data_IF_898621002359
#
_entry.id   IF_898621002359
#
_cell.length_a   1.000
_cell.length_b   1.000
_cell.length_c   1.000
_cell.angle_alpha   90.00
_cell.angle_beta   90.00
_cell.angle_gamma   90.00
#
_symmetry.space_group_name_H-M   'P 1'
#
loop_
_entity.id
_entity.type
_entity.pdbx_description
1 polymer ?
#
# COMPACT_ATOMS: atom_id res chain seq x y z
N UNK A 1 -24.21 7.60 9.40
CA UNK A 1 -23.16 6.69 9.02
C UNK A 1 -22.76 6.39 10.65
N UNK A 2 -22.92 5.23 11.13
CA UNK A 2 -22.03 4.86 12.30
C UNK A 2 -20.41 4.81 12.25
N UNK A 3 -19.91 5.32 13.03
CA UNK A 3 -18.64 5.33 13.03
C UNK A 3 -17.54 4.06 12.71
N UNK A 4 -18.53 2.77 13.34
CA UNK A 4 -18.10 1.40 12.88
C UNK A 4 -18.05 1.48 12.00
N UNK A 5 -18.93 1.90 10.63
CA UNK A 5 -19.61 1.42 8.91
C UNK A 5 -18.43 2.68 8.24
N UNK A 6 -17.97 3.31 9.06
CA UNK A 6 -17.02 4.22 8.29
C UNK A 6 -15.59 3.57 8.31
N UNK A 7 -15.20 3.39 8.99
CA UNK A 7 -13.92 2.64 9.02
C UNK A 7 -13.94 0.73 9.08
N UNK A 8 -15.55 0.56 8.52
CA UNK A 8 -15.48 -0.88 7.61
C UNK A 8 -14.96 -0.72 6.15
N UNK A 9 -15.55 0.29 5.79
CA UNK A 9 -15.51 0.81 4.77
C UNK A 9 -13.94 0.91 4.32
N UNK A 10 -13.28 1.72 5.20
CA UNK A 10 -12.00 2.33 5.26
C UNK A 10 -11.00 0.62 4.80
N UNK A 11 -11.66 -0.14 5.92
CA UNK A 11 -11.00 -0.98 5.58
C UNK A 11 -10.90 -1.75 4.19
N UNK A 12 -12.58 -2.48 4.24
CA UNK A 12 -12.75 -2.87 2.40
C UNK A 12 -12.25 -2.07 1.46
N UNK A 13 -11.97 -0.48 1.98
CA UNK A 13 -10.80 0.01 1.05
C UNK A 13 -9.59 -0.25 0.25
N UNK A 14 -9.19 -0.90 1.71
CA UNK A 14 -7.66 -1.06 1.60
C UNK A 14 -7.49 -2.93 1.17
N UNK A 15 -8.38 -3.49 1.41
CA UNK A 15 -8.01 -4.50 1.08
C UNK A 15 -8.31 -4.80 -1.26
N UNK A 16 -9.57 -3.97 -1.65
CA UNK A 16 -9.84 -3.50 -2.54
C UNK A 16 -9.11 -2.36 -3.81
N UNK A 17 -7.41 -1.77 -3.23
CA UNK A 17 -6.51 -1.29 -3.37
C UNK A 17 -5.70 -2.20 -3.74
N UNK A 18 -5.54 -3.27 -2.65
CA UNK A 18 -4.17 -4.43 -2.96
C UNK A 18 -5.21 -5.14 -4.60
N UNK A 19 -6.18 -5.53 -4.27
CA UNK A 19 -6.93 -6.26 -5.31
C UNK A 19 -6.67 -5.50 -6.73
N UNK A 20 -7.03 -3.75 -6.74
CA UNK A 20 -6.65 -3.61 -8.02
C UNK A 20 -5.27 -3.25 -8.78
N UNK A 21 -4.62 -3.31 -7.96
CA UNK A 21 -2.96 -2.96 -7.71
C UNK A 21 -2.37 -4.57 -8.12
N UNK A 22 -2.52 -5.83 -7.90
CA UNK A 22 -2.98 -6.60 -8.43
C UNK A 22 -2.95 -7.05 -9.71
N UNK A 23 -4.66 -6.66 -9.68
CA UNK A 23 -5.15 -7.05 -11.15
C UNK A 23 -4.59 -5.95 -12.02
N UNK A 24 -3.79 -5.18 -11.83
CA UNK A 24 -3.16 -3.90 -12.97
C UNK A 24 -2.14 -4.34 -13.17
N UNK A 25 -1.39 -5.48 -12.36
CA UNK A 25 -0.16 -5.73 -13.25
C UNK A 25 -0.69 -7.28 -14.03
N UNK A 26 -1.67 -8.08 -13.51
CA UNK A 26 -1.56 -9.59 -14.37
C UNK A 26 -2.53 -8.65 -15.72
N UNK A 27 -3.39 -7.90 -15.95
CA UNK A 27 -4.01 -6.97 -16.80
C UNK A 27 -2.50 -6.70 -17.76
N UNK A 28 -2.09 -6.07 -17.07
CA UNK A 28 -0.65 -5.62 -18.14
C UNK A 28 0.51 -6.03 -18.48
N UNK A 29 0.21 -7.68 -18.34
CA UNK A 29 1.00 -8.73 -18.24
C UNK A 29 2.18 -8.64 -17.61
N UNK A 30 2.44 -7.97 -16.48
CA UNK A 30 3.46 -7.10 -16.08
C UNK A 30 3.77 -8.17 -14.67
N UNK A 31 3.19 -9.40 -14.59
CA UNK A 31 3.40 -10.23 -13.39
C UNK A 31 3.54 -11.80 -13.85
N UNK A 32 5.13 -12.21 -14.24
CA UNK A 32 6.40 -11.19 -13.60
C UNK A 32 6.53 -9.81 -14.18
N UNK A 33 7.60 -8.96 -13.97
CA UNK A 33 7.83 -7.87 -14.60
C UNK A 33 8.45 -8.40 -15.98
N UNK A 34 8.20 -7.29 -16.69
CA UNK A 34 9.20 -7.30 -18.12
C UNK A 34 10.44 -7.16 -17.89
N UNK A 35 11.71 -7.43 -18.21
CA UNK A 35 13.21 -7.20 -18.17
C UNK A 35 13.18 -6.20 -18.36
N UNK A 36 14.64 -5.58 -17.44
CA UNK A 36 15.07 -4.22 -17.95
C UNK A 36 15.94 -4.14 -19.03
N UNK A 37 16.49 -5.38 -19.44
CA UNK A 37 17.35 -5.51 -20.38
C UNK A 37 16.66 -5.65 -22.22
N UNK A 38 15.67 -5.20 -21.88
CA UNK A 38 14.57 -5.30 -23.20
C UNK A 38 15.38 -4.21 -23.92
N UNK A 39 15.41 -3.97 -25.70
CA UNK A 39 15.51 -3.13 -26.06
C UNK A 39 14.19 -2.22 -26.55
N UNK A 40 14.32 -1.33 -26.70
CA UNK A 40 13.21 0.28 -27.23
C UNK A 40 11.74 -1.13 -28.03
N UNK A 41 12.36 -2.09 -29.17
CA UNK A 41 11.16 -2.98 -30.06
C UNK A 41 10.55 -3.95 -29.48
N UNK A 42 11.03 -4.50 -28.57
CA UNK A 42 10.64 -5.61 -27.55
C UNK A 42 9.44 -4.52 -26.66
N UNK A 43 9.59 -3.91 -26.24
CA UNK A 43 9.41 -2.98 -25.24
C UNK A 43 8.37 -2.58 -25.74
N UNK A 44 7.94 -2.03 -27.17
CA UNK A 44 6.78 -1.14 -27.95
C UNK A 44 6.04 -2.42 -28.50
N UNK A 45 6.82 -3.85 -28.58
CA UNK A 45 6.08 -5.28 -28.86
C UNK A 45 4.96 -5.66 -27.99
N UNK A 46 5.85 -5.38 -26.75
CA UNK A 46 4.60 -5.75 -25.25
C UNK A 46 3.35 -4.78 -25.13
N UNK A 47 3.60 -3.53 -25.36
CA UNK A 47 2.56 -2.69 -25.32
C UNK A 47 1.56 -2.80 -26.43
N UNK A 48 2.07 -3.01 -27.69
CA UNK A 48 1.00 -3.59 -28.69
C UNK A 48 0.55 -4.44 -28.60
N UNK A 49 1.05 -5.83 -27.98
CA UNK A 49 0.15 -7.23 -27.46
C UNK A 49 -0.37 -7.19 -26.73
N UNK A 50 -0.36 -6.41 -25.33
CA UNK A 50 -1.06 -6.13 -24.40
C UNK A 50 -1.94 -5.12 -24.31
N UNK A 51 -2.21 -4.25 -25.20
CA UNK A 51 -3.00 -2.57 -25.27
C UNK A 51 -4.15 -2.66 -24.62
N UNK A 52 -4.79 -3.31 -24.90
CA UNK A 52 -6.32 -3.35 -23.53
C UNK A 52 -6.03 -3.88 -22.13
N UNK A 53 -5.02 -4.45 -22.06
CA UNK A 53 -4.62 -4.97 -20.59
C UNK A 53 -4.16 -3.85 -19.74
N UNK A 54 -3.21 -3.08 -20.80
CA UNK A 54 -2.50 -2.07 -20.21
C UNK A 54 -3.34 -0.87 -20.08
N UNK A 55 -4.35 -0.39 -20.73
CA UNK A 55 -5.18 0.05 -20.61
C UNK A 55 -5.93 0.03 -19.53
N UNK A 56 -6.91 -1.23 -18.80
CA UNK A 56 -6.96 -1.54 -17.99
C UNK A 56 -6.39 -1.51 -16.47
N UNK A 57 -4.85 -2.27 -16.40
CA UNK A 57 -4.30 -1.60 -15.64
C UNK A 57 -3.69 -0.72 -15.23
N UNK A 58 -3.86 0.37 -16.66
CA UNK A 58 -3.55 1.77 -16.17
C UNK A 58 -4.64 2.61 -15.09
N UNK A 59 -5.76 2.41 -15.08
CA UNK A 59 -7.07 2.38 -14.53
C UNK A 59 -7.49 1.79 -13.02
N UNK A 60 -6.78 0.53 -13.27
CA UNK A 60 -6.71 -0.29 -11.81
C UNK A 60 -5.90 0.18 -11.02
N UNK A 61 -4.79 1.13 -11.53
CA UNK A 61 -3.42 1.66 -10.28
C UNK A 61 -4.19 2.60 -9.83
N UNK A 62 -4.55 3.22 -11.05
CA UNK A 62 -4.89 5.11 -10.03
C UNK A 62 -5.93 4.75 -9.11
N UNK A 63 -7.20 3.71 -9.88
CA UNK A 63 -7.96 3.22 -8.41
C UNK A 63 -7.71 2.70 -7.11
N UNK A 64 -6.47 1.64 -7.35
CA UNK A 64 -5.74 1.26 -5.97
C UNK A 64 -5.19 2.24 -4.94
N UNK A 65 -4.93 3.56 -5.79
CA UNK A 65 -4.86 4.96 -5.11
C UNK A 65 -5.29 5.48 -4.61
N UNK A 66 -6.55 5.73 -5.24
CA UNK A 66 -7.61 6.17 -4.80
C UNK A 66 -8.25 5.54 -3.22
N UNK A 67 -8.13 4.58 -3.66
CA UNK A 67 -8.77 3.08 -2.22
C UNK A 67 -7.69 2.71 -1.06
N UNK A 68 -6.23 3.15 -1.23
CA UNK A 68 -4.90 3.21 -0.10
C UNK A 68 -5.80 4.46 0.86
N UNK A 69 -6.38 5.40 0.48
CA UNK A 69 -5.80 6.37 1.96
C UNK A 69 -7.07 5.99 3.17
N UNK A 70 -7.56 4.81 2.65
CA UNK A 70 -8.53 4.26 3.90
C UNK A 70 -7.93 3.82 4.58
N UNK A 71 -6.97 2.97 4.59
CA UNK A 71 -5.63 2.21 4.92
C UNK A 71 -5.10 2.95 6.13
N UNK A 72 -4.81 4.09 5.63
CA UNK A 72 -3.83 5.39 6.55
C UNK A 72 -4.87 5.88 7.17
N UNK A 73 -6.14 6.11 6.83
CA UNK A 73 -6.95 7.31 7.74
C UNK A 73 -7.34 6.07 8.77
N UNK A 74 -7.85 4.92 8.96
CA UNK A 74 -8.22 4.12 10.21
C UNK A 74 -7.26 3.45 10.86
N UNK A 75 -5.71 3.32 10.51
CA UNK A 75 -4.69 3.01 10.67
C UNK A 75 -4.55 3.98 11.80
N UNK A 76 -4.16 5.52 11.22
CA UNK A 76 -4.12 6.68 12.37
C UNK A 76 -5.45 7.35 13.20
N UNK A 77 -6.70 6.31 12.64
CA UNK A 77 -7.76 6.65 13.99
C UNK A 77 -7.60 5.54 14.95
N UNK A 78 -7.08 4.32 14.53
CA UNK A 78 -7.08 2.96 15.70
C UNK A 78 -5.36 3.62 16.29
N UNK A 79 -4.73 4.34 15.57
CA UNK A 79 -3.21 4.66 16.57
C UNK A 79 -3.49 5.57 17.86
N UNK A 80 -5.05 6.66 17.39
CA UNK A 80 -5.86 7.37 18.37
C UNK A 80 -6.19 7.13 19.59
N UNK A 81 -6.05 5.43 19.73
CA UNK A 81 -6.56 5.07 20.76
C UNK A 81 -5.24 4.39 21.88
N UNK A 82 -4.22 4.82 21.59
CA UNK A 82 -3.08 3.87 21.74
C UNK A 82 -2.76 5.35 22.99
N UNK A 83 -2.41 4.88 24.19
CA UNK A 83 -1.42 5.84 25.56
C UNK A 83 -0.08 6.09 24.99
N UNK A 84 0.32 7.12 25.45
CA UNK A 84 1.52 8.11 25.35
C UNK A 84 2.34 8.46 23.47
N UNK A 85 0.82 8.09 22.93
CA UNK A 85 1.32 7.94 21.70
C UNK A 85 1.59 9.65 21.37
N UNK A 86 2.67 10.02 20.31
CA UNK A 86 2.78 11.11 19.73
C UNK A 86 1.60 12.14 18.44
N UNK A 87 1.06 13.41 18.77
CA UNK A 87 0.28 13.04 17.42
C UNK A 87 0.70 13.44 16.48
N UNK A 88 1.93 14.02 16.11
CA UNK A 88 3.16 14.02 15.37
C UNK A 88 3.33 12.53 14.53
N UNK A 89 3.50 10.82 14.82
CA UNK A 89 3.50 10.09 14.36
C UNK A 89 2.39 9.57 13.81
N UNK A 90 0.56 10.67 14.20
CA UNK A 90 -0.36 10.25 13.52
C UNK A 90 -0.55 10.89 12.17
N UNK A 91 0.03 12.03 12.25
CA UNK A 91 0.11 12.87 10.99
C UNK A 91 1.21 12.49 9.93
N UNK A 92 2.63 11.51 10.37
CA UNK A 92 3.17 11.20 9.33
C UNK A 92 2.70 10.04 9.28
N UNK A 93 1.73 9.41 9.73
CA UNK A 93 1.50 7.93 9.36
C UNK A 93 0.18 8.07 8.03
N UNK A 94 -0.76 9.08 8.43
CA UNK A 94 -1.44 9.84 7.11
C UNK A 94 -0.80 10.61 6.37
N UNK A 95 0.32 11.20 6.62
CA UNK A 95 1.09 11.97 5.72
C UNK A 95 1.84 10.87 5.01
N UNK A 96 2.14 10.38 4.87
CA UNK A 96 2.75 8.86 4.02
C UNK A 96 2.31 8.08 3.46
N UNK A 97 0.75 7.21 4.40
CA UNK A 97 -0.02 6.91 3.75
C UNK A 97 -0.99 7.69 2.54
N UNK A 98 -0.85 9.23 2.39
CA UNK A 98 -1.14 9.71 1.50
C UNK A 98 -0.35 10.10 0.04
N UNK A 99 1.05 10.16 0.51
CA UNK A 99 1.81 9.93 -0.24
C UNK A 99 2.18 8.51 -1.00
N UNK A 100 2.47 7.68 -0.68
CA UNK A 100 2.25 6.36 -1.17
C UNK A 100 1.01 6.01 -2.16
N UNK A 101 0.25 6.15 -1.51
CA UNK A 101 -1.30 6.37 -2.69
C UNK A 101 -0.99 7.15 -3.94
N UNK A 102 -0.68 8.54 -3.58
CA UNK A 102 -0.45 9.28 -5.02
C UNK A 102 1.01 9.13 -5.69
N UNK A 103 2.10 8.78 -5.22
CA UNK A 103 3.06 8.35 -6.26
C UNK A 103 3.46 7.11 -6.43
N UNK A 104 2.53 5.85 -5.71
CA UNK A 104 3.25 4.82 -5.45
C UNK A 104 2.12 4.35 -6.63
N UNK A 105 0.71 4.71 -6.65
CA UNK A 105 0.06 3.98 -7.64
C UNK A 105 -0.72 5.17 -8.57
N UNK A 106 -1.58 6.47 -8.48
CA UNK A 106 -2.15 6.98 -8.75
C UNK A 106 -0.85 7.62 -9.93
N UNK A 107 0.03 8.40 -9.87
CA UNK A 107 1.09 8.76 -10.65
C UNK A 107 1.47 7.11 -11.35
N UNK A 108 1.57 6.52 -11.32
CA UNK A 108 2.26 5.03 -11.69
C UNK A 108 1.04 4.70 -12.69
N UNK A 109 -0.05 5.04 -12.38
CA UNK A 109 -1.09 4.86 -13.69
C UNK A 109 -1.52 5.71 -14.40
N UNK A 110 -1.25 6.88 -14.19
CA UNK A 110 -1.03 7.81 -15.36
C UNK A 110 0.19 8.00 -15.98
N UNK A 111 1.37 7.66 -15.50
CA UNK A 111 2.67 7.17 -16.34
C UNK A 111 2.34 6.10 -17.62
N UNK A 112 1.68 4.94 -17.23
CA UNK A 112 1.41 4.03 -17.42
C UNK A 112 0.19 3.98 -18.89
N UNK A 113 -0.58 4.90 -18.32
CA UNK A 113 -1.32 5.22 -19.37
C UNK A 113 -1.02 6.02 -20.40
N UNK A 114 -0.19 7.19 -20.31
CA UNK A 114 1.18 8.02 -21.46
C UNK A 114 2.06 6.90 -22.17
N UNK A 115 1.93 5.96 -21.40
CA UNK A 115 3.21 5.11 -21.78
C UNK A 115 2.05 3.84 -22.77
N UNK A 116 0.83 4.01 -22.92
CA UNK A 116 0.14 3.07 -23.90
C UNK A 116 -0.28 3.96 -24.82
N UNK A 117 -0.98 5.43 -25.09
CA UNK A 117 -1.37 5.97 -25.30
C UNK A 117 -1.13 6.21 -26.94
N UNK A 118 0.24 6.31 -27.28
CA UNK A 118 0.45 6.33 -28.50
C UNK A 118 1.74 5.61 -28.53
N UNK A 119 1.25 4.18 -29.27
CA UNK A 119 2.44 3.22 -29.92
C UNK A 119 3.24 3.66 -31.15
N UNK A 120 2.48 4.66 -32.00
CA UNK A 120 3.19 4.60 -33.22
C UNK A 120 4.56 5.62 -33.36
N UNK A 121 4.46 6.61 -31.91
CA UNK A 121 5.98 7.08 -31.71
C UNK A 121 7.12 6.37 -31.34
N UNK A 122 8.40 7.18 -31.99
CA UNK A 122 9.87 5.86 -31.76
C UNK A 122 9.60 5.70 -30.41
N UNK A 123 10.42 4.24 -30.56
CA UNK A 123 9.95 3.00 -29.75
C UNK A 123 10.95 3.53 -28.45
N UNK A 124 12.19 4.48 -28.44
CA UNK A 124 13.16 5.16 -27.38
C UNK A 124 11.73 5.69 -26.54
N UNK A 125 10.93 6.68 -26.84
CA UNK A 125 10.16 7.07 -25.69
C UNK A 125 8.71 6.18 -24.97
N UNK A 126 8.22 5.56 -25.93
CA UNK A 126 7.72 4.46 -24.94
C UNK A 126 8.77 3.34 -24.09
N UNK A 127 9.98 2.86 -24.50
CA UNK A 127 10.78 2.58 -23.40
C UNK A 127 11.17 3.35 -22.18
N UNK A 128 11.33 4.80 -22.23
CA UNK A 128 12.20 5.87 -21.62
C UNK A 128 10.59 5.84 -20.27
N UNK A 129 9.11 5.61 -20.76
CA UNK A 129 8.02 5.81 -20.08
C UNK A 129 7.45 4.70 -19.26
N UNK A 130 7.64 3.85 -19.68
CA UNK A 130 7.85 2.31 -19.52
C UNK A 130 8.85 2.07 -18.13
N UNK A 131 9.87 2.53 -18.17
CA UNK A 131 10.89 2.50 -17.24
C UNK A 131 10.71 3.37 -16.17
N UNK A 132 10.00 4.55 -16.08
CA UNK A 132 9.53 5.67 -15.17
C UNK A 132 8.35 4.99 -14.50
N UNK A 133 7.58 4.41 -15.10
CA UNK A 133 6.46 3.88 -14.98
C UNK A 133 7.33 2.66 -13.66
N UNK A 134 8.46 1.69 -14.12
CA UNK A 134 8.81 0.70 -12.93
C UNK A 134 9.63 1.51 -11.58
N UNK A 135 10.35 2.78 -12.33
CA UNK A 135 10.73 3.50 -11.17
C UNK A 135 9.85 4.31 -10.33
N UNK A 136 8.55 4.94 -10.70
CA UNK A 136 7.76 5.59 -9.37
C UNK A 136 6.98 3.84 -8.56
N UNK A 137 6.45 2.69 -9.27
CA UNK A 137 5.99 1.76 -8.68
C UNK A 137 7.19 1.80 -7.84
N UNK A 138 8.04 0.82 -7.68
CA UNK A 138 8.97 0.33 -7.13
C UNK A 138 10.17 1.55 -5.56
N UNK A 139 10.58 2.64 -6.29
CA UNK A 139 11.25 3.80 -5.64
C UNK A 139 10.03 4.60 -4.61
N UNK A 140 9.02 4.70 -4.36
CA UNK A 140 8.43 4.84 -3.72
C UNK A 140 8.66 4.40 -2.05
N UNK A 141 9.17 2.91 -2.07
CA UNK A 141 9.69 2.32 -0.78
C UNK A 141 9.98 2.91 0.22
N UNK A 142 11.10 4.06 0.38
CA UNK A 142 11.12 4.98 1.66
C UNK A 142 9.94 5.31 1.86
N UNK A 143 8.97 6.05 1.43
CA UNK A 143 7.72 6.60 2.02
C UNK A 143 6.86 5.85 2.92
N UNK A 144 6.94 4.76 2.16
CA UNK A 144 5.86 3.39 3.02
C UNK A 144 6.61 2.81 3.64
N UNK A 145 8.11 2.56 3.94
CA UNK A 145 8.68 2.17 5.07
C UNK A 145 9.09 3.30 6.47
N UNK A 146 8.70 4.06 5.81
CA UNK A 146 8.32 5.70 6.96
C UNK A 146 7.02 5.15 7.27
N UNK A 147 6.22 5.41 6.63
CA UNK A 147 4.53 5.05 7.61
C UNK A 147 4.58 3.53 8.62
N UNK A 148 5.26 2.63 7.71
CA UNK A 148 5.55 0.97 8.57
C UNK A 148 5.83 1.10 9.60
N UNK A 149 7.10 2.03 9.52
CA UNK A 149 7.81 1.81 11.04
C UNK A 149 7.18 2.76 12.19
N UNK A 150 6.75 4.27 11.61
CA UNK A 150 5.97 4.97 12.16
C UNK A 150 5.04 4.33 13.05
N UNK A 151 3.96 3.50 12.42
CA UNK A 151 3.22 2.41 13.08
C UNK A 151 3.82 1.15 13.89
N UNK A 152 4.67 0.71 13.47
CA UNK A 152 5.68 0.00 14.35
C UNK A 152 5.81 0.38 15.47
N UNK A 153 6.83 1.85 15.73
CA UNK A 153 6.71 2.83 16.79
C UNK A 153 5.93 3.12 17.66
N UNK A 154 4.79 3.56 17.20
CA UNK A 154 3.31 3.80 18.52
C UNK A 154 2.78 2.10 18.97
N UNK A 155 3.03 1.11 17.72
CA UNK A 155 2.55 -0.07 18.65
C UNK A 155 3.33 -0.40 20.20
N UNK A 156 5.15 -0.23 19.96
CA UNK A 156 5.60 -0.35 20.86
C UNK A 156 5.98 0.50 22.08
N UNK A 157 5.29 1.40 21.42
CA UNK A 157 4.83 2.42 22.86
C UNK A 157 3.50 2.41 24.07
N UNK A 158 3.05 1.30 23.10
CA UNK A 158 1.83 0.53 24.12
C UNK A 158 2.19 0.08 25.19
N UNK A 159 1.57 0.54 26.38
CA UNK A 159 2.10 -0.06 27.25
C UNK A 159 0.71 -0.62 28.11
N UNK A 160 -0.54 -0.63 27.67
CA UNK A 160 -1.82 -1.72 28.01
C UNK A 160 -1.15 -3.17 28.39
N UNK A 161 -1.59 -3.29 29.26
CA UNK A 161 -1.40 -5.13 29.71
C UNK A 161 -2.35 -5.81 28.44
N UNK A 162 -2.95 -5.74 28.01
CA UNK A 162 -3.57 -6.12 26.85
C UNK A 162 -3.11 -5.37 25.55
N UNK A 163 -2.73 -5.27 24.39
CA UNK A 163 -2.14 -4.02 23.59
C UNK A 163 -3.26 -3.93 22.62
N UNK A 164 -3.51 -2.69 22.07
CA UNK A 164 -4.58 -2.30 20.90
C UNK A 164 -4.07 -3.27 20.08
N UNK A 165 -3.25 -3.88 19.18
CA UNK A 165 -1.96 -4.14 18.50
C UNK A 165 -1.02 -5.17 18.82
N UNK A 166 -0.98 -6.28 18.74
CA UNK A 166 -0.02 -7.69 18.95
C UNK A 166 1.38 -7.03 18.64
N UNK A 167 2.22 -7.20 19.23
CA UNK A 167 4.25 -6.99 19.01
C UNK A 167 4.40 -7.32 17.82
N UNK A 168 3.80 -8.51 17.68
CA UNK A 168 3.88 -9.61 16.13
C UNK A 168 4.12 -8.32 15.26
N UNK A 169 3.12 -7.60 15.56
CA UNK A 169 3.06 -6.46 13.61
C UNK A 169 4.00 -5.66 13.52
N UNK A 170 4.16 -4.80 15.03
CA UNK A 170 5.43 -4.05 14.50
C UNK A 170 6.78 -4.41 14.34
N UNK A 171 7.43 -5.52 14.72
CA UNK A 171 8.54 -6.66 13.98
C UNK A 171 8.47 -7.11 12.70
N UNK A 172 6.55 -7.39 12.08
CA UNK A 172 6.65 -7.70 11.06
C UNK A 172 7.01 -6.39 9.88
N UNK A 173 6.50 -5.32 10.50
CA UNK A 173 6.74 -3.74 9.78
C UNK A 173 8.28 -3.68 9.97
N UNK A 174 8.94 -3.52 10.70
CA UNK A 174 10.20 -3.35 10.28
C UNK A 174 11.32 -4.50 9.93
N UNK A 175 11.16 -5.83 10.21
CA UNK A 175 11.47 -6.65 9.21
C UNK A 175 11.06 -6.48 7.62
N UNK A 176 9.88 -5.77 7.49
CA UNK A 176 9.36 -5.83 5.91
C UNK A 176 10.07 -4.33 5.65
N UNK A 177 10.25 -3.66 6.10
CA UNK A 177 11.25 -2.19 5.84
C UNK A 177 12.49 -2.62 5.79
N UNK A 178 13.07 -3.65 6.27
CA UNK A 178 14.28 -4.26 5.77
C UNK A 178 14.50 -4.99 4.88
N UNK A 179 14.20 -5.65 4.51
CA UNK A 179 13.85 -6.17 3.14
C UNK A 179 13.14 -5.88 2.12
N UNK A 180 12.85 -4.60 2.27
CA UNK A 180 12.57 -3.55 1.11
C UNK A 180 13.56 -2.91 0.89
N UNK A 181 14.05 -2.27 1.57
CA UNK A 181 15.52 -1.26 1.51
C UNK A 181 16.32 -1.44 0.62
N UNK A 182 16.73 -2.93 0.07
CA UNK A 182 17.34 -2.94 -1.30
C UNK A 182 17.01 -2.36 -2.76
N UNK A 183 15.55 -2.52 -2.63
CA UNK A 183 14.85 -1.85 -3.79
C UNK A 183 15.33 -1.15 -4.45
N UNK A 184 16.16 0.41 -3.56
CA UNK A 184 16.96 1.42 -3.70
C UNK A 184 17.91 1.17 -4.64
N UNK A 185 18.43 0.17 -4.95
CA UNK A 185 19.84 0.03 -5.52
C UNK A 185 19.38 -0.25 -7.18
N UNK A 186 17.78 -0.83 -7.36
CA UNK A 186 17.04 -0.66 -8.74
C UNK A 186 17.34 -0.12 -9.79
N UNK A 187 17.65 1.03 -9.33
CA UNK A 187 18.15 2.55 -10.97
C UNK A 187 19.98 1.84 -11.21
N UNK A 188 20.41 1.20 -10.41
CA UNK A 188 22.56 0.92 -10.98
C UNK A 188 21.84 -0.40 -11.62
N UNK A 189 21.13 -1.00 -11.91
CA UNK A 189 21.03 -2.60 -12.32
C UNK A 189 20.26 -2.67 -13.53
N UNK A 190 20.28 -3.33 -14.45
CA UNK A 190 19.74 -3.84 -15.24
C UNK A 190 19.45 -5.34 -15.47
N UNK A 191 20.42 -6.27 -14.77
CA UNK A 191 20.64 -7.53 -14.51
C UNK A 191 20.46 -7.89 -13.11
N UNK A 192 20.46 -9.46 -13.01
CA UNK A 192 20.58 -9.76 -11.51
C UNK A 192 19.78 -9.81 -10.24
N UNK A 193 19.73 -10.05 -9.47
CA UNK A 193 18.63 -9.79 -8.37
C UNK A 193 18.14 -9.01 -8.00
N UNK A 194 18.76 -7.53 -8.18
CA UNK A 194 18.37 -6.16 -8.14
C UNK A 194 17.49 -5.51 -9.09
N UNK A 195 17.92 -6.06 -10.33
CA UNK A 195 16.57 -5.54 -11.81
C UNK A 195 15.47 -5.58 -11.17
N UNK A 196 14.90 -4.44 -11.17
CA UNK A 196 13.08 -4.69 -11.21
C UNK A 196 12.38 -5.46 -11.68
N UNK A 197 12.95 -6.98 -12.22
CA UNK A 197 12.36 -8.00 -12.21
C UNK A 197 12.66 -9.12 -11.58
N UNK A 198 13.92 -8.72 -10.96
CA UNK A 198 14.77 -9.61 -9.97
C UNK A 198 14.05 -10.09 -8.92
N UNK A 199 14.70 -11.32 -8.24
CA UNK A 199 14.27 -11.97 -6.95
C UNK A 199 13.91 -11.00 -5.87
N UNK A 200 14.81 -10.25 -5.52
CA UNK A 200 14.71 -9.10 -4.22
C UNK A 200 14.36 -8.09 -5.15
N UNK A 201 14.27 -7.35 -5.87
CA UNK A 201 13.54 -6.21 -6.21
C UNK A 201 12.03 -5.97 -6.13
N UNK A 202 11.29 -7.33 -7.06
CA UNK A 202 10.25 -7.63 -7.40
C UNK A 202 9.61 -8.53 -6.00
N UNK A 203 10.00 -9.74 -6.02
CA UNK A 203 9.50 -10.81 -5.32
C UNK A 203 9.75 -10.59 -4.06
N UNK A 204 11.14 -10.47 -3.00
CA UNK A 204 10.76 -10.08 -1.90
C UNK A 204 10.05 -8.93 -1.34
N UNK A 205 10.25 -7.90 -2.29
CA UNK A 205 9.38 -6.34 -2.19
C UNK A 205 7.83 -6.49 -2.26
N UNK A 206 7.50 -7.79 -3.15
CA UNK A 206 6.03 -7.67 -3.29
C UNK A 206 5.44 -8.46 -2.24
N UNK A 207 6.21 -9.29 -1.10
CA UNK A 207 5.74 -10.26 -0.08
C UNK A 207 6.02 -9.56 1.17
N UNK A 208 7.08 -8.34 1.43
CA UNK A 208 7.25 -7.79 2.33
C UNK A 208 6.37 -6.48 2.26
N UNK A 209 5.89 -5.95 1.31
CA UNK A 209 4.71 -5.37 1.56
C UNK A 209 3.34 -5.58 1.30
N UNK A 210 2.71 -7.44 1.27
CA UNK A 210 1.63 -7.34 0.90
C UNK A 210 1.06 -8.20 1.76
N UNK A 211 2.05 -8.88 2.57
CA UNK A 211 1.88 -9.83 4.02
C UNK A 211 1.73 -9.18 4.99
N UNK A 212 2.34 -7.60 5.54
CA UNK A 212 1.90 -6.33 6.62
C UNK A 212 0.30 -5.93 6.02
N UNK A 213 0.03 -5.61 5.20
CA UNK A 213 -1.19 -5.07 4.60
C UNK A 213 -2.15 -5.96 4.96
N UNK A 214 -1.87 -7.38 4.41
CA UNK A 214 -2.90 -8.65 4.95
C UNK A 214 -3.26 -8.61 6.17
N UNK A 215 -2.05 -8.79 7.21
CA UNK A 215 -2.04 -8.77 9.07
C UNK A 215 -2.53 -7.73 9.26
N UNK A 216 -2.20 -6.03 9.11
CA UNK A 216 -2.74 -4.98 9.06
C UNK A 216 -4.34 -4.99 9.13
N UNK A 217 -4.86 -5.20 7.73
CA UNK A 217 -6.07 -5.70 7.77
C UNK A 217 -6.89 -6.48 8.58
N UNK A 218 -6.24 -7.62 8.74
CA UNK A 218 -7.02 -8.24 9.94
C UNK A 218 -7.01 -7.66 11.28
N UNK A 219 -5.89 -7.05 12.03
CA UNK A 219 -6.04 -6.34 13.08
C UNK A 219 -6.44 -5.51 13.39
N UNK A 220 -6.63 -4.51 12.50
CA UNK A 220 -7.91 -3.38 12.47
C UNK A 220 -8.98 -3.70 13.02
N UNK A 221 -9.43 -4.94 11.57
CA UNK A 221 -11.23 -5.40 11.98
C UNK A 221 -11.63 -5.83 13.07
N UNK A 222 -10.11 -6.84 13.90
CA UNK A 222 -10.68 -6.67 15.33
C UNK A 222 -10.45 -6.12 15.95
N UNK A 223 -9.40 -4.80 16.24
CA UNK A 223 -9.38 -3.63 16.90
C UNK A 223 -10.68 -2.62 16.56
N UNK A 224 -11.66 -2.63 15.47
CA UNK A 224 -12.79 -2.03 15.41
C UNK A 224 -13.87 -2.87 16.26
N UNK A 225 -14.04 -4.05 16.06
CA UNK A 225 -14.86 -4.88 16.70
C UNK A 225 -15.00 -5.21 18.21
N UNK A 226 -13.87 -4.52 18.46
CA UNK A 226 -13.13 -4.49 19.69
C UNK A 226 -13.52 -3.23 20.25
N UNK A 227 -13.42 -2.16 19.92
CA UNK A 227 -13.83 -0.86 19.95
C UNK A 227 -15.31 -0.91 20.58
N UNK A 228 -16.32 -1.49 19.24
CA UNK A 228 -18.14 -1.10 19.95
C UNK A 228 -18.27 -1.93 21.40
N UNK A 229 -17.50 -2.85 21.44
CA UNK A 229 -17.74 -4.09 22.88
C UNK A 229 -17.57 -2.97 24.22
N UNK A 230 -16.63 -2.37 24.03
CA UNK A 230 -16.39 -1.34 25.04
C UNK A 230 -17.43 -0.66 25.22
N UNK A 231 -18.03 0.40 24.05
CA UNK A 231 -18.45 1.49 24.21
C UNK A 231 -20.39 0.96 24.49
N UNK A 232 -20.23 -0.22 24.14
CA UNK A 232 -21.93 -1.03 24.87
C UNK A 232 -21.18 -1.60 26.01
N UNK A 233 -20.47 -1.79 26.77
CA UNK A 233 -20.53 -2.22 27.78
C UNK A 233 -20.49 -0.77 28.65
N UNK A 234 -20.26 -0.14 28.57
CA UNK A 234 -20.32 1.65 29.11
C UNK A 234 -21.58 2.37 29.35
N UNK A 235 -22.51 1.56 28.61
CA UNK A 235 -23.77 2.22 28.64
C UNK A 235 -25.17 1.40 29.21
N UNK A 236 -24.51 0.42 30.10
CA UNK A 236 -25.65 -0.23 30.62
C UNK A 236 -26.89 0.45 31.78
N UNK A 237 -26.23 1.66 32.06
CA UNK A 237 -27.16 1.98 33.56
C UNK A 237 -27.98 3.32 33.73
N UNK A 238 -28.68 4.17 32.30
CA UNK A 238 -29.21 4.93 32.20
C UNK A 238 -30.51 4.69 32.49
N UNK A 239 -31.19 3.44 32.52
CA UNK A 239 -32.52 3.01 32.54
C UNK A 239 -33.18 2.87 33.87
N UNK A 240 -32.76 2.47 35.04
CA UNK A 240 -32.89 2.01 36.18
C UNK A 240 -33.56 2.99 37.08
N UNK A 241 -33.14 3.83 36.94
CA UNK A 241 -33.46 4.89 38.26
C UNK A 241 -34.79 5.57 38.51
N UNK A 242 -35.70 6.21 36.98
CA UNK A 242 -36.97 6.69 37.12
C UNK A 242 -38.01 6.10 37.53
N UNK A 243 -38.38 4.97 38.41
CA UNK A 243 -39.90 4.68 38.69
C UNK A 243 -39.32 4.45 40.30
N UNK A 244 -39.82 5.30 41.41
CA UNK A 244 -39.96 5.30 43.07
C UNK A 244 -40.87 6.82 42.94
#
# INVERSE_FOLDING_TARGET
>A
MSSRSFQFACIISAVASLACAVAALIASDFFPPIPPSWDAEQTVRHYRSHEKGIQAGSVLFIMAGVLYPGLAAVISAQMRRIPGRHDAAIILQMGCGTITAYGGFILTGIVLAVANYRLDRPAEITQALNDLFWFLFMLIVPIYNLQSLTLAWVILQDTRPTPLFPRAIAYLNIVASILTMPTLGLHCVKFGPLAWNGAVTFWVAVFAYGIPIIVEVICLSRAVVAEERNVSDASPDEGKGRRA
#
